data_IF_635338165438
#
_entry.id   IF_635338165438
#
_cell.length_a   1.000
_cell.length_b   1.000
_cell.length_c   1.000
_cell.angle_alpha   90.00
_cell.angle_beta   90.00
_cell.angle_gamma   90.00
#
_symmetry.space_group_name_H-M   'P 1'
#
loop_
_entity.id
_entity.type
_entity.pdbx_description
1 polymer ?
#
# COMPACT_ATOMS: atom_id res chain seq x y z
N UNK A 1 25.94 -14.46 -0.74
CA UNK A 1 24.68 -15.25 -1.42
C UNK A 1 23.12 -14.62 -1.34
N UNK A 2 22.65 -14.45 -2.26
CA UNK A 2 21.45 -13.75 -2.24
C UNK A 2 20.47 -14.52 -2.34
N UNK A 3 19.53 -13.98 -1.52
CA UNK A 3 18.63 -14.19 -0.64
C UNK A 3 17.31 -13.16 -1.32
N UNK A 4 16.28 -13.61 -2.00
CA UNK A 4 14.70 -13.37 -2.23
C UNK A 4 13.55 -13.47 -1.63
N UNK A 5 13.49 -11.83 -0.97
CA UNK A 5 12.38 -11.98 0.01
C UNK A 5 10.98 -11.22 -0.44
N UNK A 6 10.06 -11.92 -0.60
CA UNK A 6 8.67 -11.68 -0.66
C UNK A 6 7.75 -11.11 0.74
N UNK A 7 7.53 -9.82 0.47
CA UNK A 7 6.73 -9.39 1.74
C UNK A 7 5.09 -9.56 1.30
N UNK A 8 4.41 -9.95 1.89
CA UNK A 8 2.87 -9.78 1.66
C UNK A 8 2.16 -8.98 2.81
N UNK A 9 2.05 -7.55 2.96
CA UNK A 9 1.53 -6.84 4.06
C UNK A 9 0.25 -6.35 3.89
N UNK A 10 -0.09 -6.50 5.15
CA UNK A 10 -1.32 -6.73 5.98
C UNK A 10 -1.64 -5.11 7.21
N UNK A 11 -2.83 -4.61 7.09
CA UNK A 11 -2.60 -3.52 8.41
C UNK A 11 -2.11 -4.44 9.70
N UNK A 12 -1.76 -5.26 10.27
CA UNK A 12 -1.51 -5.49 11.67
C UNK A 12 -0.50 -6.44 11.53
N UNK A 13 0.13 -7.18 10.38
CA UNK A 13 0.59 -7.89 10.03
C UNK A 13 1.50 -8.08 8.44
N UNK A 14 2.79 -8.76 8.48
CA UNK A 14 3.26 -8.80 7.37
C UNK A 14 3.68 -10.47 7.49
N UNK A 15 3.46 -11.15 6.31
CA UNK A 15 4.22 -12.42 6.04
C UNK A 15 5.22 -12.01 5.25
N UNK A 16 6.73 -12.57 6.06
CA UNK A 16 7.97 -12.71 5.14
C UNK A 16 8.49 -13.89 4.45
N UNK A 17 8.33 -14.31 3.26
CA UNK A 17 8.73 -15.37 2.44
C UNK A 17 10.50 -14.77 1.81
N UNK A 18 11.23 -16.28 2.13
CA UNK A 18 12.28 -16.30 1.64
C UNK A 18 12.63 -17.47 0.34
N UNK A 19 13.42 -16.84 -0.74
CA UNK A 19 13.87 -18.21 -1.37
C UNK A 19 15.25 -17.83 -1.51
N UNK A 20 15.86 -19.01 -1.81
CA UNK A 20 17.63 -19.06 -2.32
C UNK A 20 17.63 -18.75 -3.84
N UNK A 21 18.87 -18.37 -4.41
CA UNK A 21 19.19 -18.05 -5.31
C UNK A 21 18.62 -19.62 -6.57
N UNK A 22 18.56 -21.03 -5.80
CA UNK A 22 18.18 -22.14 -6.76
C UNK A 22 16.56 -21.94 -6.71
N UNK A 23 16.00 -21.29 -6.07
CA UNK A 23 14.16 -21.17 -5.84
C UNK A 23 13.96 -22.13 -4.83
N UNK A 24 14.64 -22.67 -4.20
CA UNK A 24 14.49 -23.09 -2.39
C UNK A 24 13.92 -21.81 -1.66
N UNK A 25 13.06 -22.49 -0.85
CA UNK A 25 12.04 -21.65 0.41
C UNK A 25 13.22 -22.15 1.43
N UNK A 26 13.75 -21.17 1.91
CA UNK A 26 14.45 -21.17 2.89
C UNK A 26 14.04 -20.83 4.06
N UNK A 27 12.94 -19.88 4.49
CA UNK A 27 11.90 -19.55 5.68
C UNK A 27 10.66 -18.91 5.19
N UNK A 28 9.84 -18.65 6.58
CA UNK A 28 8.73 -18.16 6.28
C UNK A 28 8.71 -17.30 7.73
N UNK A 29 8.47 -16.43 8.09
CA UNK A 29 7.97 -15.55 9.40
C UNK A 29 6.78 -14.58 9.21
N UNK A 30 5.63 -14.47 10.39
CA UNK A 30 5.19 -13.73 10.31
C UNK A 30 5.62 -12.46 11.53
N UNK A 31 5.20 -10.86 11.19
CA UNK A 31 5.71 -10.11 12.17
C UNK A 31 4.59 -8.90 12.02
N UNK A 32 4.61 -8.53 13.10
CA UNK A 32 3.96 -7.25 13.27
C UNK A 32 4.14 -5.91 12.29
N UNK A 33 3.18 -5.81 11.73
CA UNK A 33 3.39 -4.28 10.68
C UNK A 33 3.77 -2.90 11.54
N UNK A 34 5.30 -3.20 11.81
CA UNK A 34 5.98 -2.22 12.51
C UNK A 34 7.57 -2.45 11.83
N UNK A 35 8.16 -1.08 11.76
CA UNK A 35 9.44 -1.04 11.03
C UNK A 35 10.02 -1.73 11.68
N UNK A 36 10.44 -1.84 13.09
CA UNK A 36 11.61 -2.13 13.91
C UNK A 36 11.55 -4.19 13.63
N UNK A 37 10.00 -4.38 13.71
CA UNK A 37 10.24 -5.88 13.51
C UNK A 37 10.39 -6.35 12.29
N UNK A 38 9.52 -5.18 10.97
CA UNK A 38 10.36 -6.03 9.97
C UNK A 38 11.69 -6.16 9.45
N UNK A 39 12.46 -4.82 9.98
CA UNK A 39 13.97 -4.90 9.87
C UNK A 39 14.82 -5.45 10.59
N UNK A 40 14.22 -5.63 11.99
CA UNK A 40 15.06 -6.99 12.54
C UNK A 40 14.90 -8.82 12.36
N UNK A 41 13.99 -8.33 11.47
CA UNK A 41 13.42 -10.09 10.59
C UNK A 41 14.29 -9.97 9.12
N UNK A 42 15.00 -8.86 8.66
CA UNK A 42 15.47 -8.93 7.23
C UNK A 42 16.72 -9.33 7.62
N UNK A 43 17.21 -7.90 9.12
CA UNK A 43 18.47 -8.74 9.58
C UNK A 43 19.14 -10.08 10.28
N UNK A 44 17.87 -10.93 10.09
CA UNK A 44 18.17 -12.34 11.35
C UNK A 44 18.55 -13.08 9.48
N UNK A 45 18.13 -12.46 8.15
CA UNK A 45 18.23 -13.65 7.06
C UNK A 45 19.73 -12.88 6.46
N UNK A 46 20.82 -14.02 6.67
CA UNK A 46 21.70 -14.12 6.04
C UNK A 46 22.15 -13.91 4.39
N UNK A 47 22.87 -12.82 4.40
CA UNK A 47 22.93 -12.85 2.24
C UNK A 47 22.62 -11.56 1.79
N UNK A 48 22.84 -11.33 0.57
CA UNK A 48 22.06 -10.26 0.64
C UNK A 48 21.05 -9.79 -0.17
N UNK A 49 19.77 -9.12 0.30
CA UNK A 49 18.68 -9.31 0.21
C UNK A 49 17.97 -8.16 -1.18
N UNK A 50 17.27 -8.85 -2.17
CA UNK A 50 16.47 -8.79 -3.08
C UNK A 50 15.12 -8.64 -2.34
N UNK A 51 14.56 -7.75 -2.48
CA UNK A 51 13.18 -7.61 -1.41
C UNK A 51 11.91 -7.02 -2.44
N UNK A 52 10.89 -7.50 -2.19
CA UNK A 52 9.66 -7.55 -3.47
C UNK A 52 8.64 -7.30 -2.04
N UNK A 53 7.56 -6.38 -2.76
CA UNK A 53 6.14 -6.37 -2.02
C UNK A 53 5.38 -5.85 -2.98
N UNK A 54 3.86 -5.86 -3.16
CA UNK A 54 2.43 -5.17 -4.05
C UNK A 54 2.51 -4.28 -3.36
N UNK A 55 2.54 -3.18 -4.41
CA UNK A 55 1.75 -1.57 -4.20
C UNK A 55 0.08 -1.80 -2.99
N UNK A 56 0.39 -0.65 -2.32
CA UNK A 56 -0.53 -0.82 -1.45
C UNK A 56 0.05 0.43 -0.79
N UNK A 57 -1.33 0.91 0.34
CA UNK A 57 -1.24 2.37 0.93
C UNK A 57 -0.18 2.29 1.98
N UNK A 58 0.66 1.25 2.13
CA UNK A 58 1.70 1.45 3.03
C UNK A 58 3.09 1.67 2.63
N UNK A 59 3.42 1.35 1.02
CA UNK A 59 4.21 1.18 0.04
C UNK A 59 5.46 2.17 0.08
N UNK A 60 5.11 3.50 0.51
CA UNK A 60 5.94 4.52 -0.08
C UNK A 60 7.04 4.40 1.75
N UNK A 61 6.00 3.73 3.02
CA UNK A 61 6.73 4.11 4.11
C UNK A 61 7.70 2.84 4.00
N UNK A 62 7.13 1.61 3.54
CA UNK A 62 7.63 0.30 3.84
C UNK A 62 9.23 0.70 3.03
N UNK A 63 8.80 1.38 1.51
CA UNK A 63 10.30 1.18 0.86
C UNK A 63 11.09 2.28 1.29
N UNK A 64 10.83 3.43 2.45
CA UNK A 64 11.95 4.15 2.87
C UNK A 64 12.39 2.90 3.98
N UNK A 65 11.66 2.26 4.67
CA UNK A 65 12.58 1.41 5.68
C UNK A 65 13.15 0.10 5.38
N UNK A 66 13.38 -0.01 4.35
CA UNK A 66 13.88 -1.58 3.49
C UNK A 66 15.04 -0.95 2.85
N UNK A 67 14.52 0.10 2.28
CA UNK A 67 15.85 0.45 1.06
C UNK A 67 17.01 0.33 1.71
N UNK A 68 17.76 0.87 3.09
CA UNK A 68 18.63 1.11 3.98
C UNK A 68 19.23 -0.99 3.77
N UNK A 69 18.55 -1.79 4.02
CA UNK A 69 18.87 -2.90 4.29
C UNK A 69 18.78 -4.18 3.16
N UNK A 70 18.80 -3.38 2.07
CA UNK A 70 18.67 -4.16 1.20
C UNK A 70 19.43 -4.20 -0.52
N UNK A 71 19.63 -4.92 -1.22
CA UNK A 71 20.74 -4.41 -2.62
C UNK A 71 19.71 -4.09 -3.17
N UNK A 72 18.70 -4.67 -3.39
CA UNK A 72 16.50 -4.03 -4.00
C UNK A 72 15.89 -3.88 -3.74
N UNK A 73 15.20 -2.83 -3.31
CA UNK A 73 13.53 -2.94 -3.04
C UNK A 73 12.36 -2.86 -4.58
N UNK A 74 11.81 -3.97 -4.60
CA UNK A 74 10.90 -3.31 -5.97
C UNK A 74 9.74 -3.86 -5.02
N UNK A 75 8.68 -2.82 -5.79
CA UNK A 75 7.16 -2.53 -5.28
C UNK A 75 6.44 -3.05 -6.46
N UNK A 76 6.19 -4.36 -6.79
CA UNK A 76 5.40 -4.84 -7.27
C UNK A 76 3.98 -4.02 -7.52
N UNK A 77 3.81 -3.71 -8.95
CA UNK A 77 1.70 -3.27 -8.98
C UNK A 77 1.17 -4.65 -9.22
N UNK A 78 -0.11 -4.01 -8.36
CA UNK A 78 -1.80 -5.18 -8.04
C UNK A 78 -1.85 -5.47 -9.55
N UNK A 79 -1.67 -6.67 -9.72
CA UNK A 79 -1.75 -7.95 -10.96
C UNK A 79 -3.41 -7.85 -10.52
N UNK A 80 -4.09 -7.39 -12.05
CA UNK A 80 -5.74 -8.01 -11.63
C UNK A 80 -5.51 -9.44 -12.40
N UNK A 81 -6.30 -10.50 -11.37
CA UNK A 81 -6.52 -11.69 -11.52
C UNK A 81 -6.11 -12.81 -10.85
N UNK A 82 -5.30 -12.87 -10.00
CA UNK A 82 -4.28 -14.06 -8.80
C UNK A 82 -6.24 -14.94 -8.92
N UNK A 83 -6.60 -15.61 -9.30
CA UNK A 83 -7.67 -16.36 -9.18
C UNK A 83 -7.06 -17.60 -7.68
N UNK A 84 -7.92 -17.70 -6.69
CA UNK A 84 -7.48 -19.06 -6.12
C UNK A 84 -7.91 -18.34 -4.09
N UNK A 85 -7.53 -19.17 -3.58
CA UNK A 85 -7.99 -19.11 -1.83
C UNK A 85 -6.91 -18.53 -1.65
N UNK A 86 -7.43 -17.46 -1.01
CA UNK A 86 -5.73 -16.37 -0.46
C UNK A 86 -5.10 -16.64 0.89
N UNK A 87 -3.78 -16.86 0.93
CA UNK A 87 -2.99 -17.98 1.61
C UNK A 87 -1.62 -16.69 1.02
N UNK A 88 -1.71 -15.91 2.25
CA UNK A 88 -0.38 -15.12 2.51
C UNK A 88 0.87 -15.70 2.67
N UNK A 89 1.22 -16.62 3.20
CA UNK A 89 2.29 -17.52 3.36
C UNK A 89 3.09 -17.79 1.33
N UNK A 90 1.76 -18.59 0.74
CA UNK A 90 1.99 -18.52 -0.92
C UNK A 90 2.12 -17.19 -1.50
N UNK A 91 1.39 -16.42 -1.13
CA UNK A 91 1.58 -15.18 -1.52
C UNK A 91 2.55 -14.24 -1.56
N UNK A 92 3.46 -14.20 -0.69
CA UNK A 92 4.89 -13.85 -0.50
C UNK A 92 5.76 -14.54 -0.89
N UNK A 93 5.79 -15.95 -1.02
CA UNK A 93 6.63 -16.97 -1.44
C UNK A 93 6.56 -16.67 -2.86
N UNK A 94 5.49 -16.16 -3.63
CA UNK A 94 5.05 -16.31 -4.98
C UNK A 94 6.05 -14.55 -5.40
N UNK A 95 5.57 -13.79 -4.68
CA UNK A 95 6.65 -11.95 -4.83
C UNK A 95 8.24 -12.55 -4.67
N UNK A 96 8.84 -13.41 -3.96
CA UNK A 96 9.60 -13.78 -3.58
C UNK A 96 10.33 -14.31 -4.98
N UNK A 97 9.62 -15.63 -5.41
CA UNK A 97 10.37 -16.12 -6.59
C UNK A 97 9.86 -15.10 -7.92
N UNK A 98 8.79 -14.22 -7.97
CA UNK A 98 8.53 -13.72 -9.13
C UNK A 98 9.69 -12.16 -9.32
N UNK A 99 10.42 -11.99 -8.31
CA UNK A 99 11.97 -11.55 -7.94
C UNK A 99 12.97 -11.93 -8.72
N UNK A 100 13.03 -12.99 -7.93
CA UNK A 100 14.37 -13.85 -8.52
C UNK A 100 14.40 -14.20 -10.04
N UNK A 101 13.30 -15.09 -10.31
CA UNK A 101 12.79 -14.87 -12.18
C UNK A 101 12.94 -14.07 -12.86
N UNK A 102 12.83 -12.36 -12.14
CA UNK A 102 12.97 -11.21 -12.73
C UNK A 102 11.11 -11.39 -14.00
N UNK A 103 10.18 -11.81 -13.20
CA UNK A 103 8.82 -12.13 -13.57
C UNK A 103 7.67 -11.02 -13.49
N UNK A 104 8.26 -10.03 -12.45
CA UNK A 104 7.73 -8.47 -12.29
C UNK A 104 7.06 -7.53 -13.24
N UNK A 105 6.47 -7.68 -13.84
CA UNK A 105 6.09 -6.98 -15.24
C UNK A 105 5.93 -5.70 -14.56
N UNK A 106 5.32 -5.05 -13.87
CA UNK A 106 4.92 -3.35 -13.41
C UNK A 106 5.84 -3.32 -12.26
N UNK A 107 6.56 -2.65 -11.98
CA UNK A 107 7.63 -2.05 -10.93
C UNK A 107 6.76 -0.35 -10.48
N UNK A 108 6.29 -0.06 -10.08
CA UNK A 108 6.16 0.85 -9.51
C UNK A 108 7.10 1.49 -8.09
N UNK A 109 7.57 2.85 -8.84
CA UNK A 109 8.62 3.77 -8.28
C UNK A 109 8.28 4.54 -7.40
N UNK A 110 8.94 4.08 -6.30
CA UNK A 110 8.47 4.94 -4.36
C UNK A 110 9.47 5.98 -4.32
N UNK A 111 10.61 6.32 -5.14
CA UNK A 111 11.51 7.31 -4.69
C UNK A 111 10.85 8.63 -3.81
N UNK A 112 11.16 8.55 -2.85
CA UNK A 112 10.59 9.95 -1.61
C UNK A 112 10.69 11.11 -2.33
N UNK A 113 12.23 11.51 -2.82
CA UNK A 113 12.47 13.13 -3.40
C UNK A 113 11.72 13.59 -2.58
N UNK A 114 12.87 15.34 -2.78
CA UNK A 114 12.08 16.21 -2.16
C UNK A 114 10.74 16.69 -2.19
N UNK A 115 9.87 16.27 -3.14
CA UNK A 115 8.55 16.52 -3.12
C UNK A 115 7.62 15.57 -2.55
N UNK A 116 8.26 14.46 -1.81
CA UNK A 116 7.01 13.13 -1.32
C UNK A 116 6.09 13.94 -0.28
N UNK A 117 6.62 15.06 0.34
CA UNK A 117 5.55 15.05 1.73
C UNK A 117 4.36 15.90 0.73
N UNK A 118 5.24 17.05 -0.05
CA UNK A 118 3.74 18.17 -0.90
C UNK A 118 2.90 17.34 -1.35
N UNK A 119 3.43 16.36 -2.32
CA UNK A 119 2.58 14.83 -3.41
C UNK A 119 1.59 14.49 -2.37
N UNK A 120 2.02 14.16 -0.91
CA UNK A 120 1.16 13.39 0.11
C UNK A 120 -0.08 14.58 0.24
N UNK A 121 0.38 15.88 0.58
CA UNK A 121 -0.48 16.51 1.39
C UNK A 121 -1.39 17.39 0.18
N UNK A 122 -0.70 17.35 -1.13
CA UNK A 122 -2.04 17.32 -2.58
C UNK A 122 -2.68 16.34 -2.19
N UNK A 123 -2.69 15.22 -2.07
CA UNK A 123 -3.46 14.25 -2.52
C UNK A 123 -4.31 13.86 -1.78
N UNK A 124 -3.91 14.08 -0.47
CA UNK A 124 -4.75 14.28 1.17
C UNK A 124 -6.08 15.22 0.89
N UNK A 125 -5.37 16.69 0.50
CA UNK A 125 -6.33 17.85 -0.16
C UNK A 125 -7.13 17.14 -1.12
N UNK A 126 -6.65 17.06 -2.16
CA UNK A 126 -7.75 16.18 -2.71
C UNK A 126 -8.82 15.48 -2.63
N UNK A 127 -8.61 14.35 -1.60
CA UNK A 127 -9.16 13.68 -0.85
C UNK A 127 -10.62 14.42 -0.22
N UNK A 128 -9.53 14.96 0.61
CA UNK A 128 -11.17 15.80 1.38
C UNK A 128 -11.91 16.57 0.79
N UNK A 129 -11.56 17.59 -0.04
CA UNK A 129 -12.20 18.50 -1.01
C UNK A 129 -13.81 17.19 -1.73
N UNK A 130 -13.04 16.07 -2.20
CA UNK A 130 -13.93 15.24 -2.59
C UNK A 130 -15.05 14.86 -1.92
N UNK A 131 -14.60 14.12 -0.45
CA UNK A 131 -15.48 13.93 0.57
C UNK A 131 -16.37 15.29 1.22
N UNK A 132 -15.88 16.74 0.99
CA UNK A 132 -16.87 17.88 1.54
C UNK A 132 -17.99 17.51 0.43
N UNK A 133 -17.35 17.74 -0.91
CA UNK A 133 -18.03 18.37 -2.40
C UNK A 133 -19.56 16.84 -2.14
N UNK A 134 -19.20 15.34 -1.69
CA UNK A 134 -20.04 14.39 -1.50
C UNK A 134 -21.33 14.36 -0.47
N UNK A 135 -20.57 15.19 0.91
CA UNK A 135 -21.69 15.54 1.81
C UNK A 135 -22.52 16.94 1.17
N UNK A 136 -22.00 17.42 0.59
CA UNK A 136 -23.05 18.51 0.12
C UNK A 136 -23.92 18.09 -1.02
N UNK A 137 -23.48 17.15 -1.80
CA UNK A 137 -24.48 16.75 -2.35
C UNK A 137 -25.48 15.71 -1.55
N UNK A 138 -25.27 14.92 -1.06
CA UNK A 138 -25.56 14.06 -0.30
C UNK A 138 -27.22 15.15 0.44
N UNK A 139 -26.84 15.69 1.20
CA UNK A 139 -27.71 16.92 1.76
C UNK A 139 -28.48 17.13 0.87
N UNK A 140 -27.86 17.71 -0.33
CA UNK A 140 -29.37 18.55 -1.28
C UNK A 140 -29.97 17.34 -1.79
N UNK A 141 -29.03 16.15 -1.69
CA UNK A 141 -30.90 14.84 -2.23
C UNK A 141 -31.69 14.82 -1.14
N UNK A 142 -31.40 15.06 0.10
CA UNK A 142 -32.23 14.51 1.26
C UNK A 142 -33.46 15.47 0.85
N UNK A 143 -32.94 17.12 0.84
CA UNK A 143 -33.60 17.79 0.25
C UNK A 143 -34.95 17.98 -0.50
N UNK A 144 -34.19 17.41 -1.68
CA UNK A 144 -34.73 17.06 -3.13
C UNK A 144 -35.34 16.38 -3.10
N UNK A 145 -35.40 15.35 -2.87
CA UNK A 145 -36.14 13.90 -2.46
C UNK A 145 -37.84 14.24 -1.93
N UNK A 146 -37.92 15.35 -0.67
CA UNK A 146 -38.96 15.66 -0.19
C UNK A 146 -39.53 16.72 -0.89
N UNK A 147 -38.87 16.92 -2.12
CA UNK A 147 -39.62 18.12 -2.79
C UNK A 147 -39.46 19.79 -2.33
N UNK A 148 -37.99 19.60 -2.01
CA UNK A 148 -37.82 20.98 -1.39
C UNK A 148 -36.57 21.59 -2.57
N UNK A 149 -37.02 23.08 -2.90
CA UNK A 149 -35.95 23.37 -3.71
C UNK A 149 -34.59 24.02 -3.36
N UNK A 150 -33.69 22.80 -3.44
CA UNK A 150 -32.06 23.56 -2.62
C UNK A 150 -31.43 23.66 -4.26
N UNK A 151 -30.94 25.24 -4.42
CA UNK A 151 -29.74 25.82 -5.13
C UNK A 151 -28.92 26.62 -4.70
N UNK A 152 -27.58 26.32 -5.11
CA UNK A 152 -26.58 27.30 -4.69
C UNK A 152 -25.81 26.59 -3.21
N UNK A 153 -25.39 27.20 -2.63
CA UNK A 153 -24.83 27.24 -1.48
C UNK A 153 -25.44 27.71 -0.25
N UNK A 154 -26.84 28.21 -0.31
CA UNK A 154 -27.39 28.96 0.94
C UNK A 154 -28.03 27.34 2.30
N UNK A 155 -28.14 26.09 1.53
CA UNK A 155 -28.35 24.97 2.52
C UNK A 155 -27.17 24.71 3.31
N UNK A 156 -26.09 25.20 3.18
CA UNK A 156 -25.02 25.46 3.87
C UNK A 156 -24.44 26.41 5.02
N UNK A 157 -25.36 27.46 4.95
CA UNK A 157 -25.01 28.87 5.74
C UNK A 157 -26.42 28.92 6.52
N UNK A 158 -25.98 29.37 8.06
CA UNK A 158 -27.14 29.52 8.99
C UNK A 158 -28.17 30.32 8.32
N UNK A 159 -27.63 31.42 7.88
CA UNK A 159 -29.36 32.06 7.41
C UNK A 159 -30.30 30.72 6.18
N UNK A 160 -29.42 29.97 5.60
CA UNK A 160 -30.40 28.82 4.87
C UNK A 160 -31.26 27.62 5.82
N UNK A 161 -30.88 27.87 7.02
CA UNK A 161 -31.62 26.64 7.83
C UNK A 161 -32.42 27.32 8.82
N UNK A 162 -32.80 28.56 8.79
CA UNK A 162 -34.16 28.96 9.40
C UNK A 162 -35.31 28.95 8.85
N UNK A 163 -36.52 28.16 9.29
CA UNK A 163 -37.37 27.47 8.91
C UNK A 163 -38.21 29.05 8.15
#
# INVERSE_FOLDING_TARGET
MDKYIGIDVHAASCTIAVVDARGKQTGSHVVATNGQEIVECLHAIPGQRHVCFEEGTQSGWLYEILEPHAVEVVVAGVEAGRRGPKDDKRDAFGLAEDLRLGAIKTRVFKNGGPYKALRELARTHRMVVRDVVRTKNRSKSMYRSRGVAVAGKSVYSSAGREP
#
